data_IF_158969315727
#
_entry.id   IF_158969315727
#
_cell.length_a   1.000
_cell.length_b   1.000
_cell.length_c   1.000
_cell.angle_alpha   90.00
_cell.angle_beta   90.00
_cell.angle_gamma   90.00
#
_symmetry.space_group_name_H-M   'P 1'
#
loop_
_entity.id
_entity.type
_entity.pdbx_description
1 polymer ?
#
# COMPACT_ATOMS: atom_id res chain seq x y z
N UNK A 1 -35.35 -36.75 -4.51
CA UNK A 1 -36.06 -38.01 -5.07
C UNK A 1 -35.44 -38.64 -5.26
N UNK A 2 -34.85 -39.25 -4.55
CA UNK A 2 -33.79 -40.86 -4.48
C UNK A 2 -34.61 -42.06 -4.88
N UNK A 3 -34.14 -42.58 -6.14
CA UNK A 3 -34.86 -44.23 -6.65
C UNK A 3 -34.30 -44.86 -5.83
N UNK A 4 -35.47 -46.10 -5.50
CA UNK A 4 -35.31 -47.22 -4.30
C UNK A 4 -34.86 -48.41 -5.15
N UNK A 5 -34.37 -49.05 -5.32
CA UNK A 5 -33.91 -50.10 -6.26
C UNK A 5 -33.97 -51.23 -5.36
N UNK A 6 -35.17 -51.67 -5.69
CA UNK A 6 -35.57 -52.82 -4.63
C UNK A 6 -35.29 -54.79 -4.55
N UNK A 7 -34.80 -54.76 -6.18
CA UNK A 7 -34.32 -55.90 -6.63
C UNK A 7 -33.24 -55.61 -7.36
N UNK A 8 -32.31 -56.46 -7.56
CA UNK A 8 -30.98 -55.89 -8.51
C UNK A 8 -31.39 -57.67 -9.21
N UNK A 9 -31.47 -57.89 -10.37
CA UNK A 9 -31.23 -58.83 -11.41
C UNK A 9 -29.63 -59.71 -11.03
N UNK A 10 -29.66 -61.30 -11.17
CA UNK A 10 -28.95 -62.12 -10.72
C UNK A 10 -27.68 -61.83 -10.96
N UNK A 11 -26.24 -61.51 -10.71
CA UNK A 11 -25.23 -60.84 -11.15
C UNK A 11 -24.76 -59.48 -11.44
N UNK A 12 -26.02 -58.89 -11.17
CA UNK A 12 -25.30 -57.16 -11.28
C UNK A 12 -25.05 -56.25 -9.39
N UNK A 13 -23.92 -56.02 -9.86
CA UNK A 13 -24.09 -55.15 -8.40
C UNK A 13 -23.54 -54.27 -8.57
N UNK A 14 -24.30 -53.72 -7.26
CA UNK A 14 -24.15 -52.16 -6.92
C UNK A 14 -22.69 -51.75 -6.52
N UNK A 15 -21.87 -50.85 -7.63
CA UNK A 15 -21.32 -49.94 -6.70
C UNK A 15 -21.22 -48.27 -6.72
N UNK A 16 -21.77 -48.29 -5.27
CA UNK A 16 -21.21 -46.49 -4.93
C UNK A 16 -20.14 -46.08 -5.43
N UNK A 17 -20.19 -45.11 -6.71
CA UNK A 17 -19.30 -44.21 -7.33
C UNK A 17 -19.12 -43.32 -6.19
N UNK A 18 -18.01 -43.71 -4.96
CA UNK A 18 -17.99 -42.39 -3.82
C UNK A 18 -17.44 -41.41 -4.95
N UNK A 19 -17.92 -40.62 -5.08
CA UNK A 19 -17.49 -39.59 -5.83
C UNK A 19 -17.22 -38.70 -4.43
N UNK A 20 -15.36 -38.80 -4.13
CA UNK A 20 -14.35 -38.12 -3.26
C UNK A 20 -14.86 -36.70 -3.52
N UNK A 21 -16.21 -36.27 -3.19
CA UNK A 21 -16.37 -35.14 -3.05
C UNK A 21 -16.51 -34.73 -1.82
N UNK A 22 -15.76 -33.08 -1.39
CA UNK A 22 -14.93 -32.06 -1.90
C UNK A 22 -13.63 -33.14 -2.25
N UNK A 23 -12.94 -32.82 -2.85
CA UNK A 23 -11.52 -33.31 -3.60
C UNK A 23 -10.33 -32.89 -2.88
N UNK A 24 -9.92 -33.51 -2.09
CA UNK A 24 -8.87 -32.98 -0.76
C UNK A 24 -8.26 -32.29 -1.44
N UNK A 25 -7.65 -32.14 -3.04
CA UNK A 25 -6.64 -31.74 -3.15
C UNK A 25 -7.03 -30.45 -4.06
N UNK A 26 -8.20 -30.09 -3.95
CA UNK A 26 -8.73 -28.72 -4.22
C UNK A 26 -8.72 -27.67 -3.83
N UNK A 27 -8.48 -27.88 -2.67
CA UNK A 27 -7.68 -26.53 -1.59
C UNK A 27 -5.85 -26.23 -2.31
N UNK A 28 -5.38 -26.60 -2.26
CA UNK A 28 -3.92 -26.92 -2.65
C UNK A 28 -4.07 -26.60 -4.01
N UNK A 29 -4.99 -27.16 -5.05
CA UNK A 29 -4.97 -26.01 -6.12
C UNK A 29 -5.23 -24.48 -6.19
N UNK A 30 -6.44 -24.53 -5.43
CA UNK A 30 -6.89 -22.80 -5.13
C UNK A 30 -5.49 -22.17 -4.88
N UNK A 31 -4.89 -22.62 -3.99
CA UNK A 31 -3.77 -22.05 -3.20
C UNK A 31 -2.77 -21.71 -4.10
N UNK A 32 -2.50 -22.80 -4.96
CA UNK A 32 -1.55 -22.50 -6.03
C UNK A 32 -1.63 -21.72 -7.59
N UNK A 33 -3.02 -21.78 -7.53
CA UNK A 33 -3.34 -20.31 -8.54
C UNK A 33 -3.93 -19.07 -8.12
N UNK A 34 -4.22 -19.29 -7.15
CA UNK A 34 -4.23 -17.86 -6.32
C UNK A 34 -2.87 -17.03 -5.86
N UNK A 35 -1.90 -17.91 -5.65
CA UNK A 35 -0.37 -17.60 -5.58
C UNK A 35 0.04 -17.12 -7.43
N UNK A 36 -0.47 -18.15 -8.28
CA UNK A 36 0.18 -17.53 -9.87
C UNK A 36 -0.50 -16.14 -9.87
N UNK A 37 -2.04 -16.26 -10.00
CA UNK A 37 -2.39 -15.04 -10.38
C UNK A 37 -1.92 -13.77 -9.62
N UNK A 38 -1.90 -13.80 -8.22
CA UNK A 38 -1.01 -12.82 -7.64
C UNK A 38 0.75 -12.47 -7.82
N UNK A 39 1.24 -13.32 -8.33
CA UNK A 39 2.43 -13.43 -8.79
C UNK A 39 2.44 -12.68 -10.41
N UNK A 40 0.97 -12.94 -11.23
CA UNK A 40 1.45 -12.31 -12.34
C UNK A 40 1.08 -10.13 -12.41
N UNK A 41 0.58 -9.93 -11.32
CA UNK A 41 0.36 -8.50 -10.80
C UNK A 41 1.01 -7.92 -10.38
N UNK A 42 2.25 -8.56 -9.46
CA UNK A 42 3.57 -8.33 -8.61
C UNK A 42 3.44 -8.51 -7.29
N UNK A 43 2.37 -9.64 -6.90
CA UNK A 43 2.23 -9.71 -5.27
C UNK A 43 2.78 -10.91 -5.31
N UNK A 44 3.19 -10.79 -4.08
CA UNK A 44 3.79 -12.18 -3.16
C UNK A 44 2.64 -13.00 -2.71
N UNK A 45 3.11 -14.61 -2.39
CA UNK A 45 1.84 -15.48 -1.96
C UNK A 45 1.42 -15.06 -0.98
N UNK A 46 1.75 -14.55 0.12
CA UNK A 46 1.65 -13.80 1.70
C UNK A 46 -0.10 -13.30 1.54
N UNK A 47 0.11 -12.30 0.26
CA UNK A 47 -0.62 -11.16 -0.36
C UNK A 47 -1.78 -11.79 -0.98
N UNK A 48 -1.44 -12.11 -1.86
CA UNK A 48 -2.34 -12.97 -2.48
C UNK A 48 -3.44 -14.02 -2.04
N UNK A 49 -2.98 -14.74 -1.35
CA UNK A 49 -3.71 -15.76 -0.55
C UNK A 49 -4.25 -15.68 0.81
N UNK A 50 -3.57 -14.82 1.55
CA UNK A 50 -3.73 -13.64 2.53
C UNK A 50 -3.57 -15.07 3.80
N UNK A 51 -2.10 -15.85 3.38
CA UNK A 51 -1.70 -17.06 4.56
C UNK A 51 -0.75 -16.32 4.83
N UNK A 52 -0.30 -16.95 5.87
CA UNK A 52 0.74 -15.99 7.08
C UNK A 52 1.77 -17.11 6.19
N UNK A 53 3.58 -16.31 6.16
CA UNK A 53 4.65 -16.78 5.75
C UNK A 53 4.80 -17.96 6.62
N UNK A 54 5.59 -18.77 6.13
CA UNK A 54 6.21 -20.19 7.12
C UNK A 54 6.94 -19.63 8.05
N UNK A 55 7.89 -18.44 7.86
CA UNK A 55 8.82 -18.05 8.87
C UNK A 55 8.62 -16.17 8.84
N UNK A 56 9.24 -15.82 9.78
CA UNK A 56 9.96 -14.06 10.00
C UNK A 56 9.97 -13.77 8.90
N UNK A 57 11.41 -14.31 8.43
CA UNK A 57 12.16 -14.55 7.05
C UNK A 57 11.58 -14.28 6.07
N UNK A 58 10.71 -15.18 5.87
CA UNK A 58 10.40 -15.59 4.20
C UNK A 58 9.42 -14.46 4.49
N UNK A 59 8.42 -13.88 5.51
CA UNK A 59 7.26 -12.97 5.10
C UNK A 59 8.53 -11.41 4.89
N UNK A 60 9.30 -11.38 5.59
CA UNK A 60 10.10 -10.58 5.07
C UNK A 60 10.61 -10.03 3.79
N UNK A 61 10.88 -11.09 3.67
CA UNK A 61 11.43 -11.65 2.18
C UNK A 61 9.96 -10.93 1.12
N UNK A 62 8.91 -11.73 1.07
CA UNK A 62 7.85 -11.15 0.28
C UNK A 62 7.66 -10.31 0.27
N UNK A 63 7.25 -9.76 1.60
CA UNK A 63 7.16 -7.52 1.48
C UNK A 63 7.94 -6.94 0.80
N UNK A 64 9.52 -7.21 1.03
CA UNK A 64 10.52 -6.28 -0.09
C UNK A 64 10.33 -6.91 -1.41
N UNK A 65 10.06 -8.26 -2.00
CA UNK A 65 9.81 -8.22 -3.31
C UNK A 65 8.53 -8.21 -3.36
N UNK A 66 7.15 -7.35 -2.88
CA UNK A 66 5.91 -6.78 -3.10
C UNK A 66 6.16 -5.47 -3.02
N UNK A 67 6.74 -4.89 -2.62
CA UNK A 67 6.88 -3.75 -1.97
C UNK A 67 6.93 -2.66 -3.38
N UNK A 68 7.99 -2.63 -4.46
CA UNK A 68 8.12 -1.93 -5.58
C UNK A 68 6.95 -2.22 -5.86
N UNK A 69 6.20 -2.94 -6.44
CA UNK A 69 4.57 -2.89 -7.04
C UNK A 69 3.49 -2.12 -6.45
N UNK A 70 3.63 -2.24 -5.02
CA UNK A 70 2.62 -0.97 -4.42
C UNK A 70 3.31 0.60 -4.70
N UNK A 71 4.46 0.62 -4.47
CA UNK A 71 5.34 1.95 -4.69
C UNK A 71 5.18 2.62 -6.41
N UNK A 72 4.98 1.53 -7.38
CA UNK A 72 4.76 1.89 -8.30
C UNK A 72 2.95 2.36 -8.74
N UNK A 73 2.05 1.22 -7.78
CA UNK A 73 0.78 2.17 -8.18
C UNK A 73 0.84 3.37 -7.26
N UNK A 74 1.27 3.64 -6.44
CA UNK A 74 1.09 4.95 -6.23
C UNK A 74 1.18 5.95 -6.92
N UNK A 75 2.74 5.52 -7.50
CA UNK A 75 3.20 6.93 -8.77
C UNK A 75 1.94 7.17 -9.94
N UNK A 76 1.66 6.31 -10.08
CA UNK A 76 0.57 5.71 -11.12
C UNK A 76 -0.90 6.77 -10.69
N UNK A 77 -0.92 6.12 -9.59
CA UNK A 77 -1.93 7.13 -8.42
C UNK A 77 -1.83 8.45 -8.46
N UNK A 78 -0.42 8.90 -8.08
CA UNK A 78 -0.02 10.15 -7.84
C UNK A 78 -0.60 11.57 -9.37
N UNK A 79 -0.18 10.56 -10.17
CA UNK A 79 0.01 11.18 -11.78
C UNK A 79 -1.07 11.35 -12.21
N UNK A 80 -2.00 10.14 -12.25
CA UNK A 80 -3.04 10.05 -12.77
C UNK A 80 -4.31 10.46 -12.34
N UNK A 81 -4.42 10.33 -10.58
CA UNK A 81 -5.61 10.95 -10.42
C UNK A 81 -5.33 11.64 -9.22
N UNK A 82 -4.40 12.32 -8.22
CA UNK A 82 -4.22 12.98 -7.27
C UNK A 82 -3.50 14.51 -8.02
N UNK A 83 -2.79 14.54 -8.78
CA UNK A 83 -2.25 15.86 -9.66
C UNK A 83 -3.90 16.34 -10.61
N UNK A 84 -4.67 15.45 -10.83
CA UNK A 84 -5.62 15.93 -11.80
C UNK A 84 -6.73 16.71 -10.79
N UNK A 85 -7.00 15.98 -9.61
CA UNK A 85 -7.70 15.98 -8.12
C UNK A 85 -7.44 17.50 -7.87
N UNK A 86 -6.23 18.16 -7.87
CA UNK A 86 -5.65 19.14 -7.06
C UNK A 86 -5.66 20.10 -8.07
N UNK A 87 -5.69 19.69 -9.32
CA UNK A 87 -5.81 20.98 -10.21
C UNK A 87 -7.19 21.26 -10.45
N UNK A 88 -8.10 20.20 -10.50
CA UNK A 88 -9.68 20.42 -10.36
C UNK A 88 -9.98 21.35 -9.03
N UNK A 89 -9.65 20.84 -7.71
CA UNK A 89 -10.07 21.71 -6.33
C UNK A 89 -9.22 22.93 -6.86
N UNK A 90 -8.05 23.75 -7.12
CA UNK A 90 -7.92 24.50 -7.29
C UNK A 90 -8.30 25.21 -7.90
N UNK A 91 -8.57 25.18 -9.10
CA UNK A 91 -9.46 25.81 -10.22
C UNK A 91 -10.74 26.17 -9.62
N UNK A 92 -11.60 24.92 -8.87
CA UNK A 92 -13.06 25.46 -7.69
C UNK A 92 -12.06 26.64 -6.42
N UNK A 93 -11.37 26.71 -6.43
CA UNK A 93 -10.80 27.29 -4.65
C UNK A 93 -11.18 28.76 -5.68
N UNK A 94 -10.13 29.18 -6.48
CA UNK A 94 -9.70 29.90 -7.22
C UNK A 94 -11.21 31.20 -7.79
N UNK A 95 -12.14 30.36 -8.32
CA UNK A 95 -13.51 31.03 -8.56
C UNK A 95 -14.18 31.08 -7.23
N UNK A 96 -13.91 30.42 -6.26
CA UNK A 96 -14.47 31.29 -5.58
C UNK A 96 -13.59 32.46 -4.88
N UNK A 97 -12.52 32.52 -5.14
CA UNK A 97 -11.40 33.57 -4.35
C UNK A 97 -10.74 33.42 -3.37
N UNK A 98 -10.31 32.11 -3.19
CA UNK A 98 -9.80 31.88 -2.12
C UNK A 98 -8.55 31.68 -2.65
N UNK A 99 -7.79 31.50 -3.38
CA UNK A 99 -6.36 30.98 -4.08
C UNK A 99 -6.39 32.04 -5.49
N UNK A 100 -5.47 32.54 -5.81
CA UNK A 100 -4.81 33.33 -6.98
C UNK A 100 -4.05 32.23 -7.77
N UNK A 101 -4.84 31.55 -8.99
CA UNK A 101 -3.51 30.83 -9.40
C UNK A 101 -2.78 31.62 -10.12
N UNK A 102 -2.86 32.78 -10.64
CA UNK A 102 -1.93 33.55 -11.46
C UNK A 102 -0.61 33.90 -10.32
N UNK A 103 -0.60 33.44 -9.43
CA UNK A 103 0.40 34.16 -8.56
C UNK A 103 1.05 32.79 -8.22
N UNK A 104 0.84 31.60 -8.76
CA UNK A 104 1.16 30.15 -8.67
C UNK A 104 2.18 30.23 -9.96
N UNK A 105 3.37 29.49 -9.55
CA UNK A 105 4.25 29.46 -10.31
C UNK A 105 4.12 28.12 -11.33
N UNK A 106 4.41 28.21 -12.68
CA UNK A 106 4.03 27.21 -13.82
C UNK A 106 4.38 26.21 -12.96
N UNK A 107 3.25 25.23 -13.27
CA UNK A 107 3.14 23.48 -12.96
C UNK A 107 3.66 23.14 -11.61
N UNK A 108 2.85 24.49 -10.46
CA UNK A 108 2.59 24.23 -8.88
C UNK A 108 1.91 22.98 -8.33
N UNK A 109 0.95 22.50 -9.06
CA UNK A 109 0.65 20.92 -8.67
C UNK A 109 1.31 20.25 -8.37
N UNK A 110 3.09 20.26 -9.16
CA UNK A 110 3.58 19.15 -9.02
C UNK A 110 5.08 19.47 -7.60
N UNK A 111 4.48 20.50 -7.30
CA UNK A 111 5.19 21.00 -5.87
C UNK A 111 4.00 20.44 -4.94
N UNK A 112 3.06 19.73 -4.82
CA UNK A 112 2.18 19.15 -4.01
C UNK A 112 2.86 17.78 -3.58
N UNK A 113 3.17 17.71 -2.24
CA UNK A 113 3.85 16.33 -1.79
C UNK A 113 2.86 15.56 -1.15
N UNK A 114 2.88 14.48 -1.88
CA UNK A 114 1.80 12.82 -1.41
C UNK A 114 2.56 12.58 -0.29
N UNK A 115 1.94 12.21 0.83
CA UNK A 115 2.29 11.38 1.79
C UNK A 115 2.06 9.54 1.69
N UNK A 116 2.25 8.62 1.23
CA UNK A 116 2.24 7.30 1.11
C UNK A 116 2.42 6.46 2.11
N UNK A 117 1.42 5.64 2.64
CA UNK A 117 1.98 4.72 3.44
C UNK A 117 3.29 4.28 3.05
N UNK A 118 4.32 3.99 3.47
CA UNK A 118 5.50 3.16 3.54
C UNK A 118 5.39 1.83 4.44
N UNK A 119 6.44 1.12 3.70
CA UNK A 119 6.22 -0.46 4.34
C UNK A 119 6.49 -0.41 5.46
N UNK A 120 5.53 -0.90 6.26
CA UNK A 120 5.60 -1.78 7.55
C UNK A 120 6.86 -2.50 8.23
N UNK A 121 7.69 -1.43 8.78
CA UNK A 121 8.48 -2.18 9.75
C UNK A 121 8.61 -3.71 10.78
N UNK A 122 8.52 -4.63 10.78
CA UNK A 122 8.13 -5.90 11.22
C UNK A 122 9.01 -5.79 12.64
N UNK A 123 10.33 -5.65 12.44
CA UNK A 123 11.29 -5.36 13.67
C UNK A 123 11.61 -3.88 13.79
N UNK A 124 10.94 -2.91 14.51
CA UNK A 124 10.99 -1.65 14.90
C UNK A 124 12.25 -1.21 15.39
N UNK A 125 12.98 -2.18 16.56
CA UNK A 125 14.40 -1.81 17.41
C UNK A 125 15.41 -2.16 16.21
N UNK A 126 15.59 -3.31 15.39
CA UNK A 126 16.31 -3.42 14.46
C UNK A 126 16.51 -2.39 13.80
N UNK A 127 15.53 -1.98 13.25
CA UNK A 127 15.48 -0.60 12.09
C UNK A 127 15.74 0.69 12.64
N UNK A 128 15.34 1.12 13.82
CA UNK A 128 16.06 2.20 14.16
C UNK A 128 17.39 2.13 14.27
N UNK A 129 18.06 1.16 14.79
CA UNK A 129 19.36 1.06 14.87
C UNK A 129 19.78 1.44 13.85
N UNK A 130 19.07 0.42 12.64
CA UNK A 130 20.53 0.20 11.16
C UNK A 130 19.92 1.64 10.76
N UNK A 131 18.95 2.18 10.89
CA UNK A 131 18.88 4.13 10.84
C UNK A 131 19.22 4.92 11.10
N UNK A 132 19.68 4.41 12.11
CA UNK A 132 20.77 5.81 13.48
C UNK A 132 22.12 5.17 13.27
N UNK A 133 22.61 3.98 12.76
CA UNK A 133 24.26 3.66 12.33
C UNK A 133 24.44 4.51 10.53
N UNK A 134 23.33 4.50 9.73
CA UNK A 134 23.23 4.76 8.93
C UNK A 134 23.35 6.20 9.04
N UNK A 135 22.84 7.07 9.53
CA UNK A 135 22.78 9.02 9.76
C UNK A 135 24.36 8.94 10.73
N UNK A 136 24.48 8.14 11.25
CA UNK A 136 26.19 8.24 12.22
C UNK A 136 27.15 7.86 11.25
N UNK A 137 27.04 6.85 10.35
CA UNK A 137 28.10 6.70 9.03
C UNK A 137 28.17 8.04 7.73
N UNK A 138 26.74 8.73 7.95
CA UNK A 138 26.70 9.68 6.72
C UNK A 138 26.03 9.44 5.83
N UNK A 139 25.41 8.36 5.48
CA UNK A 139 24.82 7.62 4.43
C UNK A 139 23.45 7.96 3.98
N UNK A 140 22.70 8.72 4.85
CA UNK A 140 21.69 8.72 4.68
C UNK A 140 21.21 10.07 5.49
N UNK A 141 20.53 11.38 5.12
CA UNK A 141 20.29 12.45 5.83
C UNK A 141 19.25 12.35 6.18
N UNK A 142 19.09 13.08 7.38
CA UNK A 142 17.48 13.19 8.58
C UNK A 142 16.33 13.35 7.37
N UNK A 143 16.38 13.98 6.36
CA UNK A 143 15.34 14.36 5.92
C UNK A 143 14.78 13.10 4.75
N UNK A 144 15.49 12.47 4.79
CA UNK A 144 15.66 11.05 3.53
C UNK A 144 14.73 10.31 4.62
N UNK A 145 14.92 9.92 6.13
CA UNK A 145 14.82 9.24 6.98
C UNK A 145 13.37 9.52 7.48
N UNK A 146 13.03 10.97 7.84
CA UNK A 146 11.70 11.36 8.04
C UNK A 146 11.18 12.43 7.45
N UNK A 147 10.59 12.22 5.97
CA UNK A 147 10.05 13.38 5.48
C UNK A 147 9.64 14.54 5.83
N UNK A 148 8.72 14.09 6.58
CA UNK A 148 7.40 14.86 7.69
C UNK A 148 7.99 15.79 8.15
N UNK A 149 9.48 15.10 8.76
CA UNK A 149 10.00 15.89 10.16
C UNK A 149 10.40 16.95 10.14
N UNK A 150 10.78 16.96 8.52
CA UNK A 150 11.47 18.19 8.17
C UNK A 150 9.97 19.38 7.87
N UNK A 151 8.70 19.21 7.01
CA UNK A 151 8.20 20.12 7.32
C UNK A 151 7.14 20.73 8.39
N UNK A 152 7.30 19.72 9.36
CA UNK A 152 7.09 19.73 11.01
C UNK A 152 8.37 20.77 11.54
N UNK A 153 9.48 21.02 11.43
CA UNK A 153 10.10 21.44 11.86
C UNK A 153 10.56 22.67 10.64
N UNK A 154 10.14 22.90 9.57
CA UNK A 154 10.27 24.11 8.88
C UNK A 154 9.21 25.17 9.11
N UNK A 155 7.52 24.44 9.47
CA UNK A 155 6.57 24.78 10.18
C UNK A 155 6.46 25.46 11.38
N UNK A 156 7.44 24.89 12.27
CA UNK A 156 7.78 25.19 13.73
C UNK A 156 9.08 26.17 13.54
N UNK A 157 9.91 26.28 12.56
CA UNK A 157 10.50 27.40 12.99
C UNK A 157 9.92 28.86 11.87
N UNK A 158 9.19 28.40 10.39
CA UNK A 158 8.41 29.57 10.42
C UNK A 158 7.50 29.94 11.54
N UNK A 159 6.64 29.58 12.49
CA UNK A 159 6.02 29.53 13.57
C UNK A 159 6.81 30.39 14.29
N UNK A 160 7.98 29.65 14.70
CA UNK A 160 8.95 30.47 15.73
C UNK A 160 9.61 32.02 15.23
N UNK A 161 10.05 32.36 13.78
CA UNK A 161 10.17 33.32 12.95
C UNK A 161 8.72 34.76 13.03
N UNK A 162 8.04 33.88 12.63
CA UNK A 162 6.18 34.83 12.75
C UNK A 162 6.06 35.31 14.07
N UNK A 163 6.36 33.87 15.20
CA UNK A 163 5.96 34.60 16.69
C UNK A 163 6.40 35.83 17.16
N UNK A 164 7.75 36.49 16.34
CA UNK A 164 8.10 37.53 16.59
C UNK A 164 7.53 38.81 16.05
N UNK A 165 6.80 38.61 14.85
CA UNK A 165 6.31 39.53 13.43
C UNK A 165 4.63 39.47 14.05
N UNK A 166 4.09 39.91 15.21
CA UNK A 166 2.88 40.56 15.18
C UNK A 166 1.96 38.97 14.75
N UNK A 167 1.22 38.99 16.23
CA UNK A 167 -0.17 38.41 16.32
C UNK A 167 -1.41 38.52 15.23
N UNK A 168 -1.26 38.79 13.38
CA UNK A 168 -2.22 39.10 12.46
C UNK A 168 -2.33 38.01 11.53
N UNK A 169 -3.63 37.09 12.45
CA UNK A 169 -4.24 36.43 11.16
C UNK A 169 -3.49 35.66 10.12
N UNK A 170 -3.29 34.63 10.37
CA UNK A 170 -2.87 33.77 9.47
C UNK A 170 -4.09 32.99 9.22
N UNK A 171 -4.84 32.71 8.10
CA UNK A 171 -5.89 32.11 7.71
C UNK A 171 -4.87 31.15 7.48
N UNK A 172 -5.20 29.45 7.64
CA UNK A 172 -4.43 28.54 6.77
C UNK A 172 -5.50 28.21 6.10
N UNK A 173 -4.19 27.98 4.51
CA UNK A 173 -5.00 27.41 3.70
C UNK A 173 -5.15 25.55 4.01
#
# INVERSE_FOLDING_TARGET
TGAIFDQLPDGLKMELLDTKRPNPNVEGFVKWLSGRAGAAIGLAKCYATMEAAASYTAFRGEQVMTWPTFEDCQKDLERDVCDWLVRRWAAWAAKRGEIDLAALPPNWWRCVHWSWPVMREVDMKATAEAKRLMLENGLVTLAELHPGLIFDLLNKVEHDRCGKLKRGKVKYL
#
